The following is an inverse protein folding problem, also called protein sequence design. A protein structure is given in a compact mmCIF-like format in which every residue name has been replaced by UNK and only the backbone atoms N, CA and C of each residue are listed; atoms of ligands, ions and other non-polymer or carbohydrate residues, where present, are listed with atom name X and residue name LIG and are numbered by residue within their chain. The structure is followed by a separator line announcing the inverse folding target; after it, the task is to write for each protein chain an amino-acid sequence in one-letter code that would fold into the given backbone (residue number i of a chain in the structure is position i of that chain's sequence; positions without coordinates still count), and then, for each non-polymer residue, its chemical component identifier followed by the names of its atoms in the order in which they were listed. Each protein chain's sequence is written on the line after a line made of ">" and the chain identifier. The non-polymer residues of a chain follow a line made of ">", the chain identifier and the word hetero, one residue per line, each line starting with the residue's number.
data_IF_699587434637
#
_entry.id   IF_699587434637
#
_cell.length_a   1.000
_cell.length_b   1.000
_cell.length_c   1.000
_cell.angle_alpha   90.00
_cell.angle_beta   90.00
_cell.angle_gamma   90.00
#
_symmetry.space_group_name_H-M   'P 1'
#
loop_
_entity.id
_entity.type
_entity.pdbx_description
1 polymer ?
#
# COMPACT_ATOMS: atom_id res chain seq x y z
N UNK A 1 -20.85 -10.36 5.93
CA UNK A 1 -19.72 -9.26 6.65
C UNK A 1 -18.70 -9.45 4.68
N UNK A 2 -18.34 -8.43 4.06
CA UNK A 2 -17.09 -8.61 3.30
C UNK A 2 -15.79 -8.77 3.62
N UNK A 3 -15.18 -9.52 3.08
CA UNK A 3 -13.62 -9.83 3.91
C UNK A 3 -12.78 -9.10 3.09
N UNK A 4 -11.46 -8.85 3.35
CA UNK A 4 -10.14 -7.99 2.64
C UNK A 4 -10.32 -8.69 1.27
N UNK A 5 -10.09 -10.18 1.51
CA UNK A 5 -10.18 -11.18 -0.03
C UNK A 5 -10.79 -10.40 -1.31
N UNK A 6 -11.87 -10.49 -0.40
CA UNK A 6 -13.15 -9.79 -2.13
C UNK A 6 -12.93 -8.31 -2.54
N UNK A 7 -12.32 -7.47 -1.80
CA UNK A 7 -11.96 -6.28 -2.13
C UNK A 7 -10.68 -5.98 -2.52
N UNK A 8 -9.95 -6.50 -1.86
CA UNK A 8 -8.14 -5.78 -2.20
C UNK A 8 -7.92 -6.53 -3.47
N UNK A 9 -6.99 -5.41 -3.92
CA UNK A 9 -6.17 -5.52 -4.88
C UNK A 9 -4.90 -6.13 -5.06
N UNK A 10 -4.78 -7.37 -6.00
CA UNK A 10 -3.77 -8.21 -5.95
C UNK A 10 -2.79 -7.55 -7.29
N UNK A 11 -3.03 -6.32 -7.57
CA UNK A 11 -2.17 -5.77 -8.67
C UNK A 11 -0.86 -4.99 -7.14
N UNK A 12 0.05 -5.49 -6.86
CA UNK A 12 1.16 -5.44 -5.82
C UNK A 12 2.47 -4.91 -6.49
N UNK A 13 2.66 -3.41 -6.36
CA UNK A 13 3.75 -3.10 -6.37
C UNK A 13 4.68 -3.39 -5.78
N UNK A 14 5.56 -3.94 -5.81
CA UNK A 14 6.72 -3.87 -4.92
C UNK A 14 8.47 -3.25 -4.91
N UNK A 15 8.75 -3.19 -4.37
CA UNK A 15 10.45 -2.45 -3.94
C UNK A 15 11.06 -3.36 -2.85
N UNK A 16 12.31 -2.51 -3.08
CA UNK A 16 13.21 -2.85 -2.13
C UNK A 16 13.92 -1.41 -1.02
N UNK A 17 14.57 -1.86 0.56
CA UNK A 17 14.65 -0.70 0.72
C UNK A 17 15.53 0.02 0.40
N UNK A 18 16.64 -0.62 -0.03
CA UNK A 18 17.91 -0.12 -0.84
C UNK A 18 17.55 0.73 -2.29
N UNK A 19 16.34 0.55 -2.87
CA UNK A 19 15.68 1.09 -3.81
C UNK A 19 15.79 2.96 -3.62
N UNK A 20 15.46 3.22 -4.76
CA UNK A 20 15.72 4.48 -5.05
C UNK A 20 14.23 5.16 -4.62
N UNK A 21 13.81 6.37 -4.57
CA UNK A 21 12.80 6.60 -4.92
C UNK A 21 11.91 7.01 -5.76
N UNK A 22 12.60 7.63 -6.64
CA UNK A 22 12.62 7.55 -8.18
C UNK A 22 12.10 6.09 -8.52
N UNK A 23 12.81 5.20 -8.24
CA UNK A 23 12.53 3.79 -8.90
C UNK A 23 10.95 3.31 -8.26
N UNK A 24 10.77 3.42 -7.05
CA UNK A 24 9.55 3.03 -6.48
C UNK A 24 8.14 3.68 -6.94
N UNK A 25 8.64 4.97 -7.19
CA UNK A 25 7.37 5.77 -7.66
C UNK A 25 6.98 4.93 -9.38
N UNK A 26 8.14 4.82 -10.03
CA UNK A 26 8.26 4.69 -11.08
C UNK A 26 7.23 3.50 -11.11
N UNK A 27 7.65 2.25 -10.30
CA UNK A 27 6.77 0.59 -10.02
C UNK A 27 5.53 1.25 -10.18
N UNK A 28 4.93 2.53 -8.91
CA UNK A 28 3.52 2.52 -8.43
C UNK A 28 2.60 3.09 -9.82
N UNK A 29 3.66 4.15 -10.46
CA UNK A 29 2.76 4.32 -11.61
C UNK A 29 2.87 4.00 -12.73
N UNK A 30 3.71 2.73 -13.07
CA UNK A 30 3.24 1.96 -13.98
C UNK A 30 1.79 0.64 -13.53
N UNK A 31 2.07 0.30 -12.53
CA UNK A 31 1.06 -0.39 -12.03
C UNK A 31 -0.21 0.17 -11.66
N UNK A 32 -0.31 1.60 -11.53
CA UNK A 32 -1.56 2.22 -11.01
C UNK A 32 -1.73 2.40 -9.93
N UNK A 33 -1.05 2.06 -9.01
CA UNK A 33 -1.52 1.78 -7.17
C UNK A 33 -1.12 3.02 -6.75
N UNK A 34 -1.37 3.42 -5.62
CA UNK A 34 -1.16 4.53 -4.85
C UNK A 34 0.29 3.70 -3.47
N UNK A 35 0.84 2.62 -3.34
CA UNK A 35 1.41 2.00 -2.63
C UNK A 35 2.33 1.25 -3.64
N UNK A 36 3.62 1.18 -2.81
CA UNK A 36 4.45 -0.37 -2.80
C UNK A 36 4.75 -1.08 -1.44
N UNK A 37 4.68 -2.02 -1.91
CA UNK A 37 4.96 -3.11 -0.80
C UNK A 37 6.56 -3.45 -0.58
N UNK A 38 7.68 -2.83 0.14
CA UNK A 38 8.83 -3.15 0.28
C UNK A 38 9.15 -4.17 0.94
N UNK A 39 9.81 -4.96 0.06
CA UNK A 39 9.81 -6.46 0.23
C UNK A 39 11.71 -6.77 0.26
N UNK A 40 12.17 -7.20 1.44
CA UNK A 40 13.61 -7.49 1.66
C UNK A 40 13.55 -9.07 1.60
N UNK A 41 14.09 -9.70 0.22
CA UNK A 41 13.11 -11.17 0.18
C UNK A 41 11.89 -11.31 0.40
N UNK A 42 11.52 -12.39 1.02
CA UNK A 42 10.08 -12.79 1.79
C UNK A 42 9.58 -11.66 2.61
N UNK A 43 9.95 -11.03 3.49
CA UNK A 43 9.85 -10.39 4.42
C UNK A 43 9.30 -8.87 3.75
N UNK A 44 7.99 -8.87 4.54
CA UNK A 44 7.59 -7.31 4.37
C UNK A 44 8.36 -6.18 5.25
N UNK A 45 9.31 -5.24 5.05
CA UNK A 45 10.28 -4.33 5.31
C UNK A 45 9.37 -3.20 5.82
N UNK A 46 8.63 -2.81 5.01
CA UNK A 46 7.74 -1.71 4.75
C UNK A 46 7.01 -1.58 3.84
N UNK A 47 6.18 -0.11 3.83
CA UNK A 47 5.43 0.12 2.91
C UNK A 47 5.77 1.56 2.36
N UNK A 48 5.71 2.17 1.20
CA UNK A 48 5.96 3.45 0.84
C UNK A 48 4.66 3.73 -0.30
N UNK A 49 3.57 5.11 -0.04
CA UNK A 49 2.96 5.33 -0.48
C UNK A 49 2.79 6.96 -1.31
N UNK A 50 1.97 7.23 -2.05
CA UNK A 50 2.12 8.38 -2.45
C UNK A 50 2.09 9.53 -1.60
N UNK A 51 1.53 9.53 -0.48
CA UNK A 51 1.54 10.20 0.42
C UNK A 51 3.20 10.47 0.63
N UNK A 52 3.70 9.27 0.92
CA UNK A 52 5.14 9.50 1.09
C UNK A 52 6.02 10.26 0.01
N UNK A 53 5.54 10.08 -1.56
CA UNK A 53 6.76 10.21 -2.33
C UNK A 53 6.20 11.88 -2.20
N UNK A 54 4.85 12.08 -1.75
CA UNK A 54 4.75 13.75 -1.89
C UNK A 54 5.26 14.33 -0.84
N UNK A 55 5.46 13.42 0.11
CA UNK A 55 6.32 14.68 1.49
C UNK A 55 7.97 14.45 0.76
N UNK A 56 8.05 13.57 0.24
CA UNK A 56 9.71 13.51 -0.80
C UNK A 56 9.69 14.66 -0.95
N UNK A 57 9.05 15.04 -1.87
CA UNK A 57 8.77 15.72 -3.49
C UNK A 57 8.99 17.44 -2.66
N UNK A 58 8.04 17.45 -1.93
CA UNK A 58 8.44 18.70 -0.79
C UNK A 58 8.98 18.95 -0.06
N UNK A 59 10.52 18.32 -0.32
CA UNK A 59 11.90 19.01 0.55
C UNK A 59 12.91 19.09 -0.60
N UNK A 60 12.54 18.75 -2.02
CA UNK A 60 12.92 19.21 -3.27
C UNK A 60 14.83 18.59 -3.53
N UNK A 61 14.84 17.05 -2.34
CA UNK A 61 15.79 16.39 -2.93
C UNK A 61 15.66 15.58 -4.32
N UNK A 62 16.74 15.29 -4.41
CA UNK A 62 16.59 14.38 -5.62
C UNK A 62 16.09 12.76 -5.63
N UNK A 63 15.29 12.41 -6.12
CA UNK A 63 14.38 11.52 -6.35
C UNK A 63 15.56 10.18 -6.52
N UNK A 64 16.59 10.26 -7.26
CA UNK A 64 17.41 9.29 -8.06
C UNK A 64 18.73 9.24 -6.60
N UNK A 65 18.54 10.13 -5.75
CA UNK A 65 19.78 10.35 -4.68
C UNK A 65 19.11 9.89 -3.58
N UNK A 66 18.16 9.16 -3.20
CA UNK A 66 17.78 9.20 -1.46
C UNK A 66 17.06 7.71 -2.12
N UNK A 67 16.82 7.03 -0.78
CA UNK A 67 16.63 5.93 -1.13
C UNK A 67 15.17 5.42 0.29
N UNK A 68 14.28 4.52 -0.32
CA UNK A 68 13.31 3.94 0.06
C UNK A 68 12.84 3.70 1.54
N UNK A 69 14.14 3.16 1.96
CA UNK A 69 14.02 3.25 3.60
C UNK A 69 14.04 4.16 4.15
N UNK A 70 14.26 5.55 3.89
CA UNK A 70 14.25 6.32 4.65
C UNK A 70 12.84 7.19 4.43
N UNK A 71 12.07 6.86 3.93
CA UNK A 71 10.86 7.46 3.91
C UNK A 71 9.91 6.36 4.02
N UNK A 72 10.01 5.15 4.13
CA UNK A 72 8.77 4.23 4.04
C UNK A 72 8.27 4.07 5.77
N UNK A 73 7.34 3.44 5.50
CA UNK A 73 6.61 3.09 6.95
C UNK A 73 7.41 2.14 7.35
N UNK A 74 8.17 1.61 8.31
CA UNK A 74 8.95 0.61 8.70
C UNK A 74 8.13 -0.46 9.47
N UNK A 75 7.78 -1.22 9.30
CA UNK A 75 7.27 -2.81 10.11
C UNK A 75 6.16 -2.61 9.99
N UNK A 76 4.92 -2.01 8.53
CA UNK A 76 3.86 -1.72 8.51
C UNK A 76 2.83 -2.84 9.13
N UNK A 77 1.53 -1.82 9.77
CA UNK A 77 0.28 -3.00 10.18
C UNK A 77 0.13 -3.74 8.70
N UNK A 78 -0.04 -4.99 9.11
CA UNK A 78 -1.30 -5.37 7.89
C UNK A 78 -2.62 -6.45 8.04
N UNK A 79 -3.39 -6.80 7.65
CA UNK A 79 -4.40 -7.68 7.83
C UNK A 79 -4.42 -9.02 7.18
N UNK A 80 -5.48 -9.53 7.21
CA UNK A 80 -5.20 -11.00 6.77
C UNK A 80 -6.28 -11.00 5.35
N UNK A 81 -6.80 -11.98 4.14
CA UNK A 81 -7.68 -11.86 3.61
C UNK A 81 -9.21 -11.94 4.36
N UNK A 82 -8.73 -12.39 5.03
CA UNK A 82 -10.53 -12.93 6.23
C UNK A 82 -10.43 -11.48 6.90
N UNK A 83 -9.73 -10.78 7.28
CA UNK A 83 -10.14 -9.20 7.97
C UNK A 83 -11.58 -8.75 7.80
N UNK A 84 -12.14 -8.36 8.65
CA UNK A 84 -13.20 -7.49 7.87
C UNK A 84 -12.96 -6.22 7.37
N UNK A 85 -13.68 -5.55 6.55
CA UNK A 85 -14.03 -4.67 6.25
C UNK A 85 -13.74 -3.42 6.90
N UNK A 86 -14.48 -3.58 8.09
CA UNK A 86 -14.96 -3.03 9.49
C UNK A 86 -13.84 -2.52 9.80
N UNK A 87 -13.34 -3.98 10.33
CA UNK A 87 -11.71 -4.46 11.11
C UNK A 87 -10.60 -3.23 10.59
N UNK A 88 -10.30 -3.40 9.52
CA UNK A 88 -9.26 -2.75 8.57
C UNK A 88 -9.52 -1.48 8.11
N UNK A 89 -11.09 -0.77 8.25
CA UNK A 89 -11.34 0.41 8.29
C UNK A 89 -10.71 1.43 9.88
N UNK A 90 -11.49 0.59 10.41
CA UNK A 90 -10.82 0.87 12.19
C UNK A 90 -9.33 1.08 12.42
N UNK A 91 -8.30 0.10 11.72
CA UNK A 91 -7.22 -0.03 11.60
C UNK A 91 -6.56 1.43 11.01
N UNK A 92 -7.58 1.41 9.72
CA UNK A 92 -6.95 2.35 9.07
C UNK A 92 -7.17 3.98 9.61
N UNK A 93 -8.49 4.07 10.49
CA UNK A 93 -8.49 5.42 11.08
C UNK A 93 -8.06 5.77 12.41
N UNK A 94 -7.33 4.57 12.82
CA UNK A 94 -6.62 5.09 14.36
C UNK A 94 -5.18 4.74 14.18
N UNK A 95 -4.70 4.69 13.12
CA UNK A 95 -3.24 4.70 12.94
C UNK A 95 -3.24 5.67 11.61
N UNK A 96 -4.14 6.37 11.22
CA UNK A 96 -3.80 7.37 9.88
C UNK A 96 -3.26 7.48 8.88
N UNK A 97 -3.51 6.09 8.25
CA UNK A 97 -3.03 5.80 6.59
C UNK A 97 -4.14 4.78 5.89
N UNK A 98 -3.79 5.17 5.23
CA UNK A 98 -5.21 4.50 3.47
C UNK A 98 -4.72 3.50 2.88
N UNK A 99 -3.68 2.90 3.43
CA UNK A 99 -3.27 1.31 2.51
C UNK A 99 -2.79 0.65 3.36
N UNK A 100 -3.08 -0.52 3.10
CA UNK A 100 -2.82 -1.83 3.96
C UNK A 100 -2.87 -2.94 3.53
N UNK A 101 -1.08 -3.44 3.53
CA UNK A 101 -0.69 -4.78 3.26
C UNK A 101 -1.63 -5.98 3.57
N UNK A 102 -2.00 -6.77 3.12
CA UNK A 102 -3.11 -8.39 3.14
C UNK A 102 -1.76 -9.10 2.79
N UNK A 103 -1.70 -10.05 3.95
CA UNK A 103 -0.54 -11.06 4.04
C UNK A 103 -1.31 -12.09 4.99
N UNK A 104 -1.20 -13.41 4.23
CA UNK A 104 -1.76 -14.43 4.89
C UNK A 104 -0.29 -15.56 4.88
N UNK A 105 -0.02 -15.66 6.12
CA UNK A 105 1.45 -16.21 6.88
C UNK A 105 2.57 -15.46 6.23
N UNK A 106 3.51 -15.97 5.38
CA UNK A 106 4.63 -15.04 5.07
C UNK A 106 4.55 -14.37 4.08
N UNK A 107 3.03 -14.42 2.94
CA UNK A 107 2.96 -14.33 1.61
C UNK A 107 2.25 -12.81 1.86
N UNK A 108 2.85 -11.59 0.80
CA UNK A 108 2.02 -10.45 0.54
C UNK A 108 0.92 -10.83 -0.45
N UNK A 109 -0.70 -11.17 -0.26
CA UNK A 109 -1.24 -11.50 -1.06
C UNK A 109 -2.09 -9.74 -1.74
N UNK A 110 -1.87 -9.20 -1.42
CA UNK A 110 -2.90 -7.80 -2.22
C UNK A 110 -2.41 -6.75 -1.18
N UNK A 111 -2.73 -5.48 -1.08
CA UNK A 111 -2.85 -4.12 -0.66
C UNK A 111 -4.64 -3.72 -0.70
N UNK A 112 -4.89 -3.25 0.20
CA UNK A 112 -6.58 -2.91 0.41
C UNK A 112 -5.65 -1.29 0.89
N UNK A 113 -6.84 -0.35 -0.02
CA UNK A 113 -6.84 1.11 0.18
C UNK A 113 -7.87 1.61 1.23
N UNK A 114 -8.18 2.56 1.50
CA UNK A 114 -9.06 2.99 2.24
C UNK A 114 -10.50 3.32 0.87
N UNK A 115 -10.22 3.84 -0.15
CA UNK A 115 -11.02 3.51 -1.60
C UNK A 115 -11.58 2.39 -1.72
N UNK A 116 -10.54 1.13 -1.73
CA UNK A 116 -11.24 0.35 -1.89
C UNK A 116 -12.47 -0.54 -1.32
N UNK A 117 -12.51 -0.28 0.33
CA UNK A 117 -13.51 -0.41 1.11
C UNK A 117 -14.84 0.18 0.16
N UNK A 118 -15.14 1.07 -0.16
CA UNK A 118 -15.95 2.59 -0.84
C UNK A 118 -16.41 1.51 -2.02
N UNK A 119 -15.11 1.44 -2.65
CA UNK A 119 -15.43 0.94 -4.18
C UNK A 119 -16.59 0.19 -4.67
N UNK A 120 -17.05 -0.53 -3.92
CA UNK A 120 -17.95 -1.67 -4.62
C UNK A 120 -19.22 -0.96 -4.29
N UNK A 121 -19.38 -0.42 -3.73
CA UNK A 121 -20.60 0.39 -3.01
C UNK A 121 -20.95 1.42 -4.38
N UNK A 122 -19.79 2.32 -5.16
CA UNK A 122 -19.68 3.41 -5.67
C UNK A 122 -20.08 2.94 -6.68
N UNK A 123 -19.33 1.92 -7.08
CA UNK A 123 -18.88 1.36 -8.36
C UNK A 123 -20.48 1.03 -9.12
N UNK A 124 -20.98 0.20 -8.45
CA UNK A 124 -22.38 -0.55 -8.76
C UNK A 124 -23.11 0.26 -9.36
N UNK A 125 -24.01 1.37 -8.78
CA UNK A 125 -25.19 2.19 -9.48
C UNK A 125 -24.30 2.68 -10.98
N UNK A 126 -23.06 3.02 -10.89
CA UNK A 126 -22.97 3.31 -11.97
C UNK A 126 -22.85 2.21 -13.41
N UNK A 127 -22.72 0.94 -12.74
CA UNK A 127 -22.51 0.25 -14.40
C UNK A 127 -23.61 -0.32 -14.67
N UNK A 128 -25.29 0.13 -14.41
CA UNK A 128 -26.17 -0.53 -14.41
C UNK A 128 -26.79 0.74 -15.75
#
# INVERSE_FOLDING_TARGET
>A
MTALGDLMSTRVAATTPDATVAAAAAVMVAADVGSAVVMQGSFLAGILTERDVLRFAATGEDPSASVVSDWMTADPQAASPDTSVEEAAGIMFRNGFRHLPVVSGRTVCGVVSLRDLFAPRIRRPLKG
#
